data_IF_349464982317
#
_entry.id   IF_349464982317
#
_cell.length_a   1.000
_cell.length_b   1.000
_cell.length_c   1.000
_cell.angle_alpha   90.00
_cell.angle_beta   90.00
_cell.angle_gamma   90.00
#
_symmetry.space_group_name_H-M   'P 1'
#
loop_
_entity.id
_entity.type
_entity.pdbx_description
1 polymer ?
#
# COMPACT_ATOMS: atom_id res chain seq x y z
N UNK A 1 -10.93 -7.23 -10.54
CA UNK A 1 -9.30 -6.26 -10.06
C UNK A 1 -9.46 -6.04 -11.79
N UNK A 2 -9.02 -4.86 -11.92
CA UNK A 2 -8.03 -4.06 -13.12
C UNK A 2 -6.85 -4.48 -13.07
N UNK A 3 -6.46 -4.33 -14.34
CA UNK A 3 -4.44 -4.16 -14.40
C UNK A 3 -4.32 -3.21 -14.02
N UNK A 4 -4.65 -2.21 -13.89
CA UNK A 4 -4.08 -1.11 -13.24
C UNK A 4 -3.89 -1.44 -11.38
N UNK A 5 -4.89 -2.02 -10.78
CA UNK A 5 -5.14 -2.49 -9.85
C UNK A 5 -4.08 -3.08 -9.19
N UNK A 6 -3.57 -4.51 -10.31
CA UNK A 6 -2.85 -5.65 -10.29
C UNK A 6 -1.40 -4.83 -10.33
N UNK A 7 -0.94 -3.53 -10.92
CA UNK A 7 0.19 -2.86 -11.24
C UNK A 7 0.54 -2.25 -10.16
N UNK A 8 -0.46 -1.19 -9.46
CA UNK A 8 -0.56 -0.72 -7.80
C UNK A 8 0.04 -1.64 -6.69
N UNK A 9 -0.48 -2.92 -6.78
CA UNK A 9 -0.73 -3.77 -5.67
C UNK A 9 1.16 -4.57 -6.01
N UNK A 10 1.44 -4.45 -7.01
CA UNK A 10 3.00 -5.21 -7.79
C UNK A 10 3.92 -3.82 -7.00
N UNK A 11 3.57 -2.71 -7.02
CA UNK A 11 4.27 -1.67 -6.71
C UNK A 11 5.03 -1.81 -5.33
N UNK A 12 3.57 -1.95 -4.30
CA UNK A 12 3.61 -2.06 -3.22
C UNK A 12 4.28 -2.76 -2.36
N UNK A 13 3.56 -4.08 -2.94
CA UNK A 13 4.55 -5.58 -2.91
C UNK A 13 6.13 -5.35 -2.91
N UNK A 14 6.70 -4.99 -4.07
CA UNK A 14 7.86 -4.17 -4.39
C UNK A 14 8.42 -3.99 -3.13
N UNK A 15 8.04 -2.44 -2.86
CA UNK A 15 8.62 -1.40 -2.13
C UNK A 15 8.29 -1.91 -0.23
N UNK A 16 7.55 -2.87 -0.31
CA UNK A 16 7.62 -3.75 1.20
C UNK A 16 8.46 -4.56 0.77
N UNK A 17 8.79 -5.42 -0.32
CA UNK A 17 10.00 -6.27 0.03
C UNK A 17 11.37 -5.51 0.64
N UNK A 18 11.50 -4.35 -0.55
CA UNK A 18 12.46 -3.63 -0.07
C UNK A 18 12.64 -2.55 0.66
N UNK A 19 11.78 -2.34 2.05
CA UNK A 19 11.93 -1.78 3.02
C UNK A 19 12.13 -3.31 4.44
N UNK A 20 11.66 -4.10 3.78
CA UNK A 20 12.07 -5.83 4.83
C UNK A 20 13.75 -5.98 4.77
N UNK A 21 14.04 -5.28 3.81
CA UNK A 21 16.01 -5.75 3.73
C UNK A 21 16.86 -4.48 4.65
N UNK A 22 16.01 -3.18 4.44
CA UNK A 22 16.44 -2.48 5.14
C UNK A 22 16.66 -2.46 6.57
N UNK A 23 17.60 -2.50 7.20
CA UNK A 23 17.96 -2.63 8.67
C UNK A 23 16.60 -1.52 9.39
N UNK A 24 16.09 -2.22 10.25
CA UNK A 24 14.86 -1.44 11.08
C UNK A 24 14.96 -0.60 12.11
N UNK A 25 16.61 0.46 12.12
CA UNK A 25 17.19 1.55 12.82
C UNK A 25 16.14 3.28 12.49
N UNK A 26 15.33 2.99 11.19
CA UNK A 26 14.60 4.03 10.62
C UNK A 26 13.42 4.15 11.28
N UNK A 27 12.59 5.06 12.10
CA UNK A 27 11.51 5.78 12.25
C UNK A 27 10.80 5.47 10.92
N UNK A 28 11.06 5.99 9.56
CA UNK A 28 10.91 6.16 8.69
C UNK A 28 10.64 5.17 8.13
N UNK A 29 11.57 4.08 8.17
CA UNK A 29 11.10 3.15 7.40
C UNK A 29 9.81 1.75 8.02
N UNK A 30 9.91 2.44 9.30
CA UNK A 30 9.08 1.50 10.19
C UNK A 30 7.12 2.30 9.43
N UNK A 31 7.51 3.66 9.69
CA UNK A 31 6.46 4.00 9.23
C UNK A 31 5.76 3.99 8.11
N UNK A 32 6.72 4.10 6.92
CA UNK A 32 6.61 3.16 5.82
C UNK A 32 5.88 1.90 6.12
N UNK A 33 6.59 1.23 6.23
CA UNK A 33 6.37 -0.39 6.38
C UNK A 33 4.51 -0.64 6.69
N UNK A 34 4.68 0.54 7.56
CA UNK A 34 2.49 0.47 8.09
C UNK A 34 2.26 1.04 7.24
N UNK A 35 1.88 1.58 6.68
CA UNK A 35 1.47 2.97 5.34
C UNK A 35 1.47 1.85 4.20
N UNK A 36 2.36 0.72 4.01
CA UNK A 36 2.50 -0.07 2.87
C UNK A 36 1.35 -1.49 2.93
N UNK A 37 1.67 -2.08 3.85
CA UNK A 37 1.01 -3.05 4.65
C UNK A 37 -0.60 -2.72 4.75
N UNK A 38 -1.30 -1.05 4.86
CA UNK A 38 -2.76 -0.74 4.95
C UNK A 38 -2.96 -0.63 3.98
N UNK A 39 -2.15 -0.25 2.90
CA UNK A 39 -2.75 -0.20 1.22
C UNK A 39 -2.97 -1.86 1.04
N UNK A 40 -1.89 -3.02 1.17
CA UNK A 40 -1.93 -3.90 0.78
C UNK A 40 -3.19 -4.71 1.49
N UNK A 41 -3.88 -4.34 2.52
CA UNK A 41 -5.08 -4.93 3.25
C UNK A 41 -6.37 -4.18 2.67
N UNK A 42 -6.26 -3.00 2.08
CA UNK A 42 -7.49 -2.23 1.29
C UNK A 42 -7.61 -2.99 -0.07
N UNK A 43 -6.39 -3.13 -1.00
CA UNK A 43 -6.09 -3.72 -1.78
C UNK A 43 -6.32 -5.28 -1.95
N UNK A 44 -6.35 -6.07 -0.58
CA UNK A 44 -6.77 -6.83 -0.91
C UNK A 44 -8.33 -7.23 -0.67
N UNK A 45 -9.28 -6.64 -0.20
CA UNK A 45 -10.64 -6.12 -0.36
C UNK A 45 -10.96 -6.23 -1.96
N UNK A 46 -11.89 -7.25 -2.42
CA UNK A 46 -12.18 -7.17 -3.85
C UNK A 46 -13.01 -5.65 -4.20
N UNK A 47 -12.68 -5.30 -5.01
CA UNK A 47 -12.85 -3.98 -5.88
C UNK A 47 -14.54 -3.70 -5.18
N UNK A 48 -15.34 -4.63 -5.32
CA UNK A 48 -16.61 -4.83 -5.49
C UNK A 48 -17.17 -4.58 -3.81
N UNK A 49 -16.89 -5.07 -2.99
CA UNK A 49 -16.59 -5.21 -1.56
C UNK A 49 -16.01 -4.10 -0.93
N UNK A 50 -15.31 -3.15 -1.65
CA UNK A 50 -14.37 -2.36 -0.90
C UNK A 50 -15.55 -1.09 -0.35
N UNK A 51 -15.77 -0.18 0.92
CA UNK A 51 -16.26 0.59 0.84
C UNK A 51 -15.98 1.75 0.29
N UNK A 52 -16.76 3.08 0.45
CA UNK A 52 -16.35 4.05 -0.05
C UNK A 52 -15.75 5.01 0.74
N UNK A 53 -15.53 4.78 1.70
CA UNK A 53 -14.37 5.39 2.95
C UNK A 53 -13.01 4.77 2.41
N UNK A 54 -12.95 3.07 2.15
CA UNK A 54 -12.16 2.43 3.03
C UNK A 54 -11.18 2.76 1.00
N UNK A 55 -12.23 3.39 -0.24
CA UNK A 55 -11.22 3.42 -1.62
C UNK A 55 -10.98 4.91 -1.17
N UNK A 56 -11.40 6.35 -0.95
CA UNK A 56 -10.83 7.47 -0.28
C UNK A 56 -9.89 7.36 0.62
N UNK A 57 -9.59 6.40 1.66
CA UNK A 57 -8.53 6.00 2.10
C UNK A 57 -7.38 5.48 1.31
N UNK A 58 -7.39 4.80 0.17
CA UNK A 58 -6.55 4.05 -0.84
C UNK A 58 -6.06 5.12 -1.43
N UNK A 59 -6.53 6.08 -1.82
CA UNK A 59 -6.36 7.23 -2.84
C UNK A 59 -5.72 8.19 -2.31
N UNK A 60 -5.94 9.12 -0.61
CA UNK A 60 -4.80 9.63 0.02
C UNK A 60 -3.85 8.84 0.53
N UNK A 61 -3.51 7.56 0.93
CA UNK A 61 -2.59 7.10 0.87
C UNK A 61 -1.71 6.78 -0.55
N UNK A 62 -2.48 6.48 -1.68
CA UNK A 62 -1.36 6.33 -2.83
C UNK A 62 -0.83 8.40 -2.75
N UNK A 63 -1.76 9.33 -2.86
CA UNK A 63 -1.39 10.55 -2.61
C UNK A 63 -0.28 10.70 -1.85
N UNK A 64 0.09 10.62 -0.84
CA UNK A 64 0.94 10.37 0.40
C UNK A 64 1.82 10.25 0.15
N UNK A 65 2.08 9.07 -0.64
CA UNK A 65 3.33 8.00 -0.95
C UNK A 65 3.44 8.62 -2.76
N UNK A 66 5.10 9.24 -2.63
CA UNK A 66 5.10 9.40 -4.23
C UNK A 66 5.58 8.41 -4.77
N UNK A 67 4.73 7.50 -5.64
CA UNK A 67 4.72 6.47 -5.84
C UNK A 67 3.95 6.05 -7.29
#
# INVERSE_FOLDING_TARGET
MTDEEHNRRRCVEDEVRRLKQLPSSSAYAVHKLRVLNKILQILSVAAQARSVSAAEELELLFSSLSL
#
